data_IF_607491607573
#
_entry.id   IF_607491607573
#
_cell.length_a   1.000
_cell.length_b   1.000
_cell.length_c   1.000
_cell.angle_alpha   90.00
_cell.angle_beta   90.00
_cell.angle_gamma   90.00
#
_symmetry.space_group_name_H-M   'P 1'
#
loop_
_entity.id
_entity.type
_entity.pdbx_description
1 polymer ?
#
# COMPACT_ATOMS: atom_id res chain seq x y z
N UNK A 1 -28.52 -13.05 5.62
CA UNK A 1 -27.61 -12.21 6.41
C UNK A 1 -26.93 -11.33 5.38
N UNK A 2 -26.88 -10.04 5.38
CA UNK A 2 -25.92 -9.19 4.85
C UNK A 2 -24.91 -8.96 5.41
N UNK A 3 -23.34 -9.11 5.05
CA UNK A 3 -22.06 -8.70 5.61
C UNK A 3 -21.55 -7.45 4.94
N UNK A 4 -20.97 -6.74 5.64
CA UNK A 4 -20.07 -5.75 4.58
C UNK A 4 -19.05 -5.21 5.44
N UNK A 5 -17.67 -5.51 4.41
CA UNK A 5 -16.53 -5.05 5.12
C UNK A 5 -15.56 -3.75 3.70
N UNK A 6 -15.08 -3.28 4.37
CA UNK A 6 -13.98 -2.33 4.11
C UNK A 6 -12.58 -2.84 3.96
N UNK A 7 -11.77 -2.10 2.93
CA UNK A 7 -10.27 -2.46 3.12
C UNK A 7 -9.68 -1.06 2.56
N UNK A 8 -8.56 -0.49 3.28
CA UNK A 8 -8.22 0.88 2.69
C UNK A 8 -6.86 0.45 1.89
N UNK A 9 -6.64 1.32 0.69
CA UNK A 9 -5.76 1.22 -0.21
C UNK A 9 -4.39 1.78 0.61
N UNK A 10 -3.25 1.36 -0.12
CA UNK A 10 -1.74 1.60 0.81
C UNK A 10 -0.47 1.90 0.02
N UNK A 11 0.24 2.09 0.81
CA UNK A 11 1.63 2.56 -0.03
C UNK A 11 2.67 1.80 0.77
N UNK A 12 3.46 1.16 -0.19
CA UNK A 12 4.33 0.32 -0.11
C UNK A 12 5.99 0.72 -0.33
N UNK A 13 6.93 -0.27 0.41
CA UNK A 13 8.09 0.44 0.15
C UNK A 13 8.98 1.40 0.98
N UNK A 14 8.21 2.33 1.31
CA UNK A 14 8.28 4.06 1.29
C UNK A 14 9.56 4.23 1.58
N UNK A 15 10.58 4.04 0.20
CA UNK A 15 11.83 3.85 -0.27
C UNK A 15 12.49 3.12 0.08
N UNK A 16 13.47 2.61 1.30
CA UNK A 16 14.73 1.46 1.59
C UNK A 16 13.66 0.65 2.23
N UNK A 17 12.02 0.88 2.55
CA UNK A 17 11.12 -0.45 3.34
C UNK A 17 10.88 -1.32 1.93
N UNK A 18 11.46 -2.07 1.31
CA UNK A 18 11.42 -2.79 -0.04
C UNK A 18 11.13 -4.14 0.72
N UNK A 19 9.39 -4.78 0.50
CA UNK A 19 9.12 -5.76 0.57
C UNK A 19 8.49 -5.62 2.23
N UNK A 20 8.61 -5.02 3.06
CA UNK A 20 8.39 -4.42 4.60
C UNK A 20 8.12 -4.11 4.93
N UNK A 21 7.81 -2.34 4.25
CA UNK A 21 7.05 -1.50 4.92
C UNK A 21 6.28 -1.12 4.20
N UNK A 22 4.90 -0.81 4.43
CA UNK A 22 3.52 -0.09 4.12
C UNK A 22 3.30 1.04 5.31
N UNK A 23 2.45 1.57 4.06
CA UNK A 23 0.95 2.36 4.99
C UNK A 23 -0.46 2.55 4.68
N UNK A 24 -1.28 2.23 5.36
CA UNK A 24 -2.71 2.34 4.68
C UNK A 24 -3.27 3.72 4.73
N UNK A 25 -4.03 3.85 3.91
CA UNK A 25 -4.32 5.39 3.21
C UNK A 25 -5.87 5.22 3.22
N UNK A 26 -6.40 6.55 3.58
CA UNK A 26 -7.64 6.71 3.50
C UNK A 26 -8.47 6.85 2.47
N UNK A 27 -8.36 5.53 1.61
CA UNK A 27 -8.84 5.56 -0.03
C UNK A 27 -9.48 4.13 0.19
N UNK A 28 -10.68 3.68 -0.15
CA UNK A 28 -11.39 2.56 0.84
C UNK A 28 -12.12 2.33 -0.21
N UNK A 29 -11.54 0.54 -0.67
CA UNK A 29 -12.77 -0.49 -1.22
C UNK A 29 -13.91 -0.82 -0.21
N UNK A 30 -15.37 -2.00 -0.60
CA UNK A 30 -16.06 -2.43 -0.15
C UNK A 30 -16.22 -3.52 -0.36
N UNK A 31 -17.37 -4.32 0.00
CA UNK A 31 -17.28 -5.49 -0.29
C UNK A 31 -18.87 -5.60 0.43
N UNK A 32 -19.77 -6.15 -0.08
CA UNK A 32 -21.21 -6.77 0.18
C UNK A 32 -21.51 -8.30 0.05
N UNK A 33 -21.39 -9.31 0.83
CA UNK A 33 -21.64 -10.22 0.78
C UNK A 33 -23.33 -10.47 1.37
N UNK A 34 -23.74 -11.01 0.32
CA UNK A 34 -25.27 -11.40 0.85
C UNK A 34 -25.66 -13.24 0.91
N UNK A 35 -26.83 -13.60 1.25
CA UNK A 35 -27.27 -15.06 1.40
C UNK A 35 -27.93 -15.15 0.47
N UNK A 36 -28.05 -16.04 -0.63
CA UNK A 36 -28.79 -16.29 -1.54
C UNK A 36 -28.44 -17.39 -2.82
N UNK A 37 -29.38 -17.06 -3.75
CA UNK A 37 -28.89 -18.50 -4.97
C UNK A 37 -28.22 -17.32 -5.82
N UNK A 38 -27.06 -16.62 -5.64
CA UNK A 38 -26.22 -15.67 -6.23
C UNK A 38 -25.05 -17.01 -6.77
N UNK A 39 -24.89 -17.12 -8.04
CA UNK A 39 -23.52 -17.78 -8.38
C UNK A 39 -21.79 -16.84 -7.70
N UNK A 40 -20.99 -17.51 -7.17
CA UNK A 40 -19.87 -16.60 -6.82
C UNK A 40 -18.94 -16.39 -8.25
N UNK A 41 -18.28 -15.55 -8.60
CA UNK A 41 -17.34 -15.44 -9.54
C UNK A 41 -15.99 -15.61 -8.48
N UNK A 42 -15.67 -17.30 -8.91
CA UNK A 42 -14.50 -17.80 -8.35
C UNK A 42 -13.05 -17.36 -9.01
N UNK A 43 -13.11 -16.74 -9.88
CA UNK A 43 -12.24 -15.99 -10.49
C UNK A 43 -12.13 -14.69 -10.11
N UNK A 44 -12.35 -14.34 -9.16
CA UNK A 44 -12.33 -12.95 -8.94
C UNK A 44 -11.31 -12.90 -7.46
N UNK A 45 -10.73 -12.13 -6.99
CA UNK A 45 -9.19 -12.16 -6.14
C UNK A 45 -10.30 -11.83 -4.58
N UNK A 46 -10.98 -11.24 -4.47
CA UNK A 46 -11.40 -11.14 -3.30
C UNK A 46 -12.41 -12.28 -3.10
N UNK A 47 -12.91 -13.12 -3.66
CA UNK A 47 -14.19 -14.22 -3.94
C UNK A 47 -12.87 -15.30 -3.37
N UNK A 48 -11.87 -15.40 -3.61
CA UNK A 48 -10.85 -17.05 -3.81
C UNK A 48 -10.56 -16.53 -2.29
N UNK A 49 -10.18 -15.36 -2.48
CA UNK A 49 -9.63 -14.81 -0.52
C UNK A 49 -10.48 -15.10 0.43
N UNK A 50 -12.16 -15.23 -0.07
CA UNK A 50 -12.89 -15.29 1.30
C UNK A 50 -13.06 -16.81 1.23
N UNK A 51 -12.88 -17.90 -0.06
CA UNK A 51 -12.85 -19.32 -0.33
C UNK A 51 -11.82 -19.91 0.83
N UNK A 52 -11.09 -19.27 1.10
CA UNK A 52 -9.79 -20.10 1.86
C UNK A 52 -10.56 -20.16 3.81
N UNK A 53 -11.17 -18.88 3.84
CA UNK A 53 -11.73 -19.10 5.02
C UNK A 53 -12.91 -19.97 5.59
N UNK A 54 -14.38 -19.52 4.06
CA UNK A 54 -15.60 -20.05 4.52
C UNK A 54 -16.19 -20.36 2.78
N UNK A 55 -17.04 -21.13 3.20
CA UNK A 55 -17.62 -21.07 1.82
C UNK A 55 -18.17 -20.29 0.75
N UNK A 56 -18.25 -20.53 -0.41
CA UNK A 56 -19.02 -19.16 -1.12
C UNK A 56 -20.29 -19.75 -1.59
N UNK A 57 -20.64 -21.10 -2.26
CA UNK A 57 -21.95 -21.52 -2.20
C UNK A 57 -23.07 -20.54 -1.65
N UNK A 58 -24.32 -20.56 -2.20
CA UNK A 58 -25.28 -19.46 -1.36
C UNK A 58 -25.25 -18.20 -1.65
N UNK A 59 -23.39 -17.90 -1.94
CA UNK A 59 -23.40 -16.50 -1.58
C UNK A 59 -22.99 -15.54 -2.84
N UNK A 60 -23.60 -14.18 -2.62
CA UNK A 60 -22.95 -13.56 -4.28
C UNK A 60 -22.53 -12.02 -3.35
N UNK A 61 -21.22 -11.88 -4.36
CA UNK A 61 -20.63 -10.65 -3.47
C UNK A 61 -20.81 -9.45 -5.06
N UNK A 62 -20.69 -8.23 -4.28
CA UNK A 62 -20.94 -7.02 -4.98
C UNK A 62 -19.93 -6.09 -4.53
N UNK A 63 -18.69 -6.06 -5.01
CA UNK A 63 -17.47 -5.19 -5.02
C UNK A 63 -18.05 -3.67 -5.14
N UNK A 64 -16.99 -2.82 -4.77
CA UNK A 64 -16.99 -1.44 -4.87
C UNK A 64 -15.57 -0.70 -4.88
N UNK A 65 -15.28 -1.01 -6.02
CA UNK A 65 -13.64 -0.67 -6.02
C UNK A 65 -13.30 1.28 -6.48
N UNK A 66 -12.86 1.78 -5.43
CA UNK A 66 -12.44 2.92 -5.62
C UNK A 66 -10.96 3.22 -5.81
N UNK A 67 -10.04 2.46 -5.32
CA UNK A 67 -8.66 2.04 -5.42
C UNK A 67 -8.41 1.89 -6.81
N UNK A 68 -7.51 2.48 -7.46
CA UNK A 68 -6.89 1.99 -8.83
C UNK A 68 -6.47 1.15 -8.91
N UNK A 69 -6.49 0.49 -10.17
CA UNK A 69 -5.82 -0.61 -10.14
C UNK A 69 -4.85 -0.56 -10.82
N UNK A 70 -3.61 -1.41 -10.62
CA UNK A 70 -2.28 -1.15 -11.08
C UNK A 70 -1.31 -0.28 -11.11
N UNK A 71 -1.93 0.66 -9.64
CA UNK A 71 -1.04 2.01 -9.84
C UNK A 71 -0.40 2.09 -8.73
N UNK A 72 -0.24 1.26 -8.06
CA UNK A 72 0.66 0.96 -6.61
C UNK A 72 0.22 1.45 -5.53
N UNK A 73 -0.98 1.83 -5.83
CA UNK A 73 -2.03 2.31 -4.48
C UNK A 73 -2.98 0.35 -3.55
N UNK A 74 -1.81 -0.60 -3.51
CA UNK A 74 -2.37 -1.68 -3.20
C UNK A 74 -3.77 -2.43 -3.42
N UNK A 75 -4.57 -2.09 -4.54
CA UNK A 75 -5.68 -2.16 -4.43
C UNK A 75 -5.72 -3.89 -4.78
N UNK A 76 -4.74 -4.93 -5.10
CA UNK A 76 -5.07 -6.12 -4.90
C UNK A 76 -5.48 -6.57 -3.19
N UNK A 77 -4.08 -5.95 -2.81
CA UNK A 77 -4.11 -6.52 -1.34
C UNK A 77 -5.71 -5.72 -0.61
N UNK A 78 -6.01 -4.65 -0.89
CA UNK A 78 -7.20 -4.45 -0.39
C UNK A 78 -8.60 -5.25 -0.64
N UNK A 79 -8.56 -5.54 -2.04
CA UNK A 79 -9.41 -6.84 -2.54
C UNK A 79 -9.24 -8.32 -2.17
N UNK A 80 -8.06 -8.44 -1.48
CA UNK A 80 -7.69 -9.80 -1.03
C UNK A 80 -8.25 -9.45 0.47
N UNK A 81 -7.59 -8.77 1.61
CA UNK A 81 -8.11 -7.88 3.23
C UNK A 81 -9.72 -8.28 3.02
N UNK A 82 -10.73 -7.53 1.90
CA UNK A 82 -11.90 -7.95 2.23
C UNK A 82 -12.63 -9.07 1.99
N UNK A 83 -11.89 -10.14 1.29
CA UNK A 83 -12.27 -11.28 0.83
C UNK A 83 -11.99 -11.72 2.37
N UNK A 84 -10.37 -11.74 3.02
CA UNK A 84 -10.28 -12.67 3.89
C UNK A 84 -11.16 -12.10 5.36
N UNK A 85 -11.15 -11.00 5.45
CA UNK A 85 -12.10 -10.72 7.03
C UNK A 85 -13.49 -10.89 6.57
N UNK A 86 -14.17 -11.00 5.36
CA UNK A 86 -15.62 -11.30 5.12
C UNK A 86 -15.55 -12.57 5.26
N UNK A 87 -14.50 -13.68 4.72
CA UNK A 87 -14.87 -14.96 5.21
C UNK A 87 -14.17 -15.85 6.86
N UNK A 88 -13.61 -14.63 7.41
CA UNK A 88 -13.44 -15.13 8.96
C UNK A 88 -14.90 -14.75 9.38
N UNK A 89 -15.02 -13.72 9.29
CA UNK A 89 -16.46 -13.09 9.35
C UNK A 89 -17.87 -13.94 9.29
N UNK A 90 -17.55 -14.54 8.23
CA UNK A 90 -18.81 -15.12 7.88
C UNK A 90 -18.61 -16.90 8.18
N UNK A 91 -17.28 -17.17 8.64
CA UNK A 91 -17.17 -18.67 9.14
C UNK A 91 -17.14 -18.30 11.28
N UNK A 92 -17.41 -17.09 11.67
CA UNK A 92 -17.48 -16.92 13.08
C UNK A 92 -16.10 -17.19 13.30
N UNK A 93 -14.88 -16.81 12.35
CA UNK A 93 -13.77 -17.10 13.15
C UNK A 93 -13.30 -15.49 13.19
N UNK A 94 -12.00 -15.12 14.50
CA UNK A 94 -11.19 -14.18 14.60
C UNK A 94 -10.91 -13.59 13.10
N UNK A 95 -10.80 -12.29 12.92
CA UNK A 95 -10.80 -11.81 11.75
C UNK A 95 -9.14 -10.54 12.02
N UNK A 96 -8.23 -11.56 13.22
CA UNK A 96 -6.99 -10.82 13.67
C UNK A 96 -6.05 -10.71 12.21
N UNK A 97 -5.15 -9.33 12.15
CA UNK A 97 -4.37 -9.27 11.07
C UNK A 97 -3.21 -10.31 10.73
N UNK A 98 -2.78 -10.95 11.62
CA UNK A 98 -1.37 -11.63 11.40
C UNK A 98 -1.83 -12.85 11.29
N UNK A 99 -2.99 -13.32 11.54
CA UNK A 99 -4.00 -14.83 11.23
C UNK A 99 -4.44 -14.46 9.60
N UNK A 100 -4.68 -13.56 8.98
CA UNK A 100 -5.35 -13.51 7.70
C UNK A 100 -4.10 -12.92 6.93
N UNK A 101 -3.22 -12.68 7.45
CA UNK A 101 -1.74 -12.17 6.46
C UNK A 101 -1.53 -13.85 6.27
N UNK A 102 -1.16 -14.66 6.93
CA UNK A 102 -0.90 -16.01 6.50
C UNK A 102 -1.24 -16.80 6.02
N UNK A 103 -2.38 -16.84 5.78
CA UNK A 103 -3.93 -17.03 4.69
C UNK A 103 -3.58 -16.31 3.43
N UNK A 104 -3.50 -15.25 3.28
CA UNK A 104 -3.35 -14.28 1.97
C UNK A 104 -2.58 -13.85 1.10
N UNK A 105 -1.07 -14.31 1.84
CA UNK A 105 0.05 -13.89 1.32
C UNK A 105 0.05 -14.55 0.02
N UNK A 106 0.13 -16.03 0.59
CA UNK A 106 0.11 -16.94 -1.10
C UNK A 106 -0.52 -16.24 -2.38
N UNK A 107 -1.96 -15.49 -2.27
CA UNK A 107 -2.61 -15.34 -3.21
C UNK A 107 -1.97 -13.85 -3.39
N UNK A 108 -1.30 -12.61 -2.92
CA UNK A 108 -1.14 -11.33 -3.40
C UNK A 108 0.62 -11.65 -3.46
N UNK A 109 1.57 -12.83 -3.13
CA UNK A 109 2.94 -13.17 -2.89
C UNK A 109 3.81 -11.81 -2.15
N UNK A 110 2.79 -10.89 -1.53
CA UNK A 110 4.04 -10.30 -0.75
C UNK A 110 3.07 -9.41 0.57
N UNK A 111 4.05 -9.22 1.53
CA UNK A 111 3.21 -9.28 2.56
C UNK A 111 2.63 -7.72 3.41
N UNK A 112 3.62 -6.57 2.70
CA UNK A 112 3.53 -5.76 2.82
C UNK A 112 2.34 -4.85 2.72
N UNK A 113 2.43 -4.57 1.62
CA UNK A 113 0.65 -3.86 0.84
C UNK A 113 -0.63 -4.61 2.39
N UNK A 114 -0.77 -6.41 1.94
CA UNK A 114 -1.86 -6.73 2.67
C UNK A 114 -1.55 -6.57 4.66
N UNK A 115 -0.47 -6.00 5.00
CA UNK A 115 -0.49 -6.30 6.28
C UNK A 115 -0.77 -4.85 6.53
N UNK A 116 -0.08 -4.03 5.51
CA UNK A 116 -1.10 -2.26 6.18
C UNK A 116 -2.87 -2.92 5.33
N UNK A 117 -2.88 -3.25 5.09
CA UNK A 117 -4.64 -3.00 4.45
C UNK A 117 -5.47 -4.13 5.65
N UNK A 118 -5.08 -5.21 6.17
CA UNK A 118 -5.39 -5.61 7.07
C UNK A 118 -5.20 -5.13 8.71
N UNK A 119 -4.08 -4.25 8.99
CA UNK A 119 -4.09 -3.97 10.26
C UNK A 119 -4.23 -2.46 10.58
N UNK A 120 -4.25 -1.43 9.24
CA UNK A 120 -4.01 -0.24 9.21
C UNK A 120 -2.87 0.62 9.94
N UNK A 121 -2.42 1.55 10.00
CA UNK A 121 -1.24 2.43 10.57
C UNK A 121 -0.66 2.32 9.26
N UNK A 122 0.85 2.09 10.52
CA UNK A 122 2.30 2.09 9.44
C UNK A 122 2.67 0.37 10.07
N UNK A 123 2.98 -0.33 8.77
CA UNK A 123 3.19 -2.07 9.20
C UNK A 123 4.89 -1.83 8.45
N UNK A 124 5.31 -2.68 9.62
CA UNK A 124 6.63 -3.69 8.95
C UNK A 124 6.25 -5.27 9.01
N UNK A 125 7.11 -5.90 8.29
CA UNK A 125 6.48 -7.80 8.35
C UNK A 125 8.09 -8.05 7.87
N UNK A 126 8.17 -9.16 8.31
CA UNK A 126 9.03 -10.12 8.11
C UNK A 126 8.34 -11.52 8.38
N UNK A 127 8.89 -12.04 7.94
CA UNK A 127 8.55 -13.96 7.74
C UNK A 127 6.89 -14.17 8.05
N UNK A 128 6.23 -13.40 6.93
CA UNK A 128 4.93 -13.36 7.22
C UNK A 128 4.11 -12.76 8.24
N UNK A 129 4.90 -12.14 8.89
CA UNK A 129 4.71 -11.29 10.51
C UNK A 129 4.66 -9.97 9.86
N UNK A 130 3.39 -9.35 11.39
CA UNK A 130 3.23 -7.84 11.30
C UNK A 130 3.81 -7.38 12.34
N UNK A 131 3.90 -5.97 12.49
CA UNK A 131 3.67 -5.09 13.73
C UNK A 131 3.68 -3.80 13.31
N UNK A 132 2.90 -3.22 13.47
CA UNK A 132 2.26 -1.79 13.28
C UNK A 132 3.12 -1.00 14.32
N UNK A 133 4.04 -0.52 13.88
CA UNK A 133 5.04 0.11 14.34
C UNK A 133 4.56 1.83 14.98
N UNK A 134 3.40 2.54 14.27
CA UNK A 134 2.82 3.84 14.19
C UNK A 134 1.56 3.88 13.70
N UNK A 135 0.27 4.92 14.22
CA UNK A 135 -0.74 4.79 13.44
C UNK A 135 -0.88 6.23 12.27
N UNK A 136 0.40 6.66 12.50
CA UNK A 136 0.90 8.06 11.51
C UNK A 136 2.02 7.98 11.06
N UNK A 137 2.22 8.53 10.13
CA UNK A 137 3.28 8.98 9.23
C UNK A 137 4.04 10.37 10.21
N UNK A 138 5.13 10.33 9.85
CA UNK A 138 5.64 11.74 10.45
C UNK A 138 5.79 12.78 9.19
N UNK A 139 4.73 12.69 8.42
CA UNK A 139 4.70 13.27 6.52
C UNK A 139 3.41 12.97 6.29
N UNK A 140 3.17 14.12 5.50
CA UNK A 140 1.54 13.71 4.62
C UNK A 140 2.24 13.27 3.02
N UNK A 141 1.27 12.37 2.90
CA UNK A 141 2.02 11.24 1.23
C UNK A 141 0.61 12.25 0.92
N UNK A 142 1.25 12.71 -0.41
CA UNK A 142 0.76 13.65 -1.45
C UNK A 142 0.95 12.76 -2.96
N UNK A 143 -0.07 12.05 -3.46
CA UNK A 143 0.11 10.86 -4.78
C UNK A 143 -0.09 11.58 -6.12
N UNK A 144 0.93 11.26 -6.56
CA UNK A 144 0.96 11.60 -8.38
C UNK A 144 0.37 10.50 -8.83
N UNK A 145 -0.81 10.20 -9.33
CA UNK A 145 -1.29 9.18 -9.55
C UNK A 145 -1.40 9.05 -11.64
N UNK A 146 -0.74 8.56 -12.29
CA UNK A 146 -0.72 8.73 -13.55
C UNK A 146 -2.02 7.71 -13.93
N UNK A 147 -1.78 8.12 -15.71
CA UNK A 147 -3.13 7.03 -16.06
C UNK A 147 -2.53 5.93 -16.37
N UNK A 148 -1.31 6.15 -16.20
CA UNK A 148 -0.69 4.54 -17.16
C UNK A 148 -0.53 3.30 -15.83
N UNK A 149 -0.38 2.19 -16.19
CA UNK A 149 -0.60 1.17 -15.45
C UNK A 149 1.05 0.27 -15.26
N UNK A 150 1.38 -0.28 -14.20
CA UNK A 150 2.16 -1.29 -13.87
C UNK A 150 2.11 -2.41 -13.36
N UNK A 151 1.74 -3.48 -13.94
CA UNK A 151 1.97 -5.08 -13.29
C UNK A 151 3.10 -5.22 -12.49
N UNK A 152 2.81 -5.12 -10.95
CA UNK A 152 3.58 -5.75 -9.99
C UNK A 152 5.08 -6.64 -10.69
N UNK A 153 4.37 -8.10 -11.49
CA UNK A 153 5.31 -9.13 -12.09
C UNK A 153 6.54 -8.31 -13.18
N UNK A 154 6.10 -6.64 -13.88
CA UNK A 154 6.82 -6.27 -14.38
C UNK A 154 7.66 -5.20 -13.86
N UNK A 155 7.46 -4.66 -12.97
CA UNK A 155 8.05 -4.07 -12.14
C UNK A 155 9.24 -5.10 -11.36
N UNK A 156 9.03 -5.85 -10.73
CA UNK A 156 9.68 -7.05 -9.70
C UNK A 156 10.68 -7.84 -11.18
N UNK A 157 10.47 -7.90 -12.82
CA UNK A 157 11.63 -8.51 -13.15
C UNK A 157 12.25 -7.33 -14.04
N UNK A 158 12.07 -5.98 -13.62
CA UNK A 158 13.17 -5.25 -13.92
C UNK A 158 14.28 -5.03 -12.63
N UNK A 159 13.78 -5.52 -11.78
CA UNK A 159 15.38 -5.94 -10.70
C UNK A 159 16.45 -6.67 -11.48
N UNK A 160 17.71 -6.36 -10.68
CA UNK A 160 18.84 -6.96 -11.21
C UNK A 160 18.81 -8.45 -10.21
N UNK A 161 19.41 -9.41 -10.45
CA UNK A 161 19.78 -10.64 -9.81
C UNK A 161 20.52 -10.77 -8.26
N UNK A 162 21.58 -9.11 -9.06
CA UNK A 162 22.10 -8.51 -7.43
C UNK A 162 22.57 -7.33 -7.03
N UNK A 163 22.91 -6.94 -6.71
CA UNK A 163 23.35 -5.53 -6.62
C UNK A 163 24.33 -5.19 -5.75
N UNK A 164 25.49 -3.79 -5.99
CA UNK A 164 26.45 -3.83 -5.14
C UNK A 164 26.34 -3.90 -3.62
N UNK A 165 27.19 -4.43 -3.41
CA UNK A 165 27.48 -4.38 -1.53
C UNK A 165 27.27 -2.74 -1.00
N UNK A 166 27.89 -1.66 -1.80
CA UNK A 166 27.70 -0.03 -1.10
C UNK A 166 26.39 0.37 -1.56
N UNK A 167 25.52 -0.28 -2.85
CA UNK A 167 24.12 -0.07 -2.51
C UNK A 167 22.68 -0.55 -0.96
N UNK A 168 23.35 -1.97 -1.19
CA UNK A 168 22.98 -3.20 -0.62
C UNK A 168 23.30 -1.70 1.26
N UNK A 169 24.65 -1.87 1.49
CA UNK A 169 25.01 -1.22 2.73
C UNK A 169 24.12 -0.21 3.02
N UNK A 170 24.22 1.05 1.79
CA UNK A 170 23.18 2.00 1.98
C UNK A 170 21.77 2.02 2.33
N UNK A 171 21.37 1.30 1.76
CA UNK A 171 19.52 0.83 1.75
C UNK A 171 19.33 0.43 3.14
N UNK A 172 20.25 -0.87 3.10
CA UNK A 172 20.14 -1.41 5.20
C UNK A 172 20.22 -0.04 5.51
N UNK A 173 20.87 0.58 6.09
CA UNK A 173 20.86 2.08 6.80
C UNK A 173 20.26 2.56 6.83
N UNK A 174 19.29 2.70 5.69
CA UNK A 174 18.41 3.41 5.39
C UNK A 174 17.36 3.12 6.27
N UNK A 175 16.71 1.83 5.55
CA UNK A 175 15.66 0.95 6.28
C UNK A 175 15.99 0.99 7.63
N UNK A 176 17.18 0.83 8.66
CA UNK A 176 17.31 1.14 9.79
C UNK A 176 16.67 2.55 10.58
N UNK A 177 17.05 3.22 9.38
CA UNK A 177 16.66 4.75 9.95
C UNK A 177 15.53 5.14 9.83
N UNK A 178 14.81 4.88 8.68
CA UNK A 178 13.12 4.14 8.42
C UNK A 178 12.49 4.21 9.81
N UNK A 179 12.69 2.51 9.90
CA UNK A 179 12.17 2.27 11.43
C UNK A 179 12.52 3.18 13.08
N UNK A 180 13.60 3.83 12.77
CA UNK A 180 13.28 4.95 13.84
C UNK A 180 13.25 5.69 13.71
N UNK A 181 12.62 6.58 12.61
CA UNK A 181 11.86 8.07 12.26
C UNK A 181 10.25 7.40 12.52
N UNK A 182 10.30 6.49 11.98
CA UNK A 182 8.73 5.87 12.36
C UNK A 182 8.35 5.68 13.66
N UNK A 183 9.10 4.91 14.65
CA UNK A 183 8.87 4.76 15.94
C UNK A 183 9.00 6.22 16.98
N UNK A 184 9.95 7.25 16.50
CA UNK A 184 10.51 8.66 17.21
C UNK A 184 9.26 9.66 16.71
N UNK A 185 8.41 9.28 15.47
CA UNK A 185 7.30 10.57 14.60
C UNK A 185 8.23 11.24 13.89
N UNK A 186 9.51 11.57 13.33
CA UNK A 186 10.75 12.38 13.60
C UNK A 186 10.19 12.56 11.53
N UNK A 187 9.95 13.90 11.65
CA UNK A 187 9.89 14.18 10.00
C UNK A 187 11.55 14.43 9.62
N UNK A 188 12.24 15.04 10.23
CA UNK A 188 13.54 15.26 9.59
C UNK A 188 14.36 13.41 9.25
N UNK A 189 14.48 13.24 10.28
CA UNK A 189 14.94 11.15 10.33
C UNK A 189 14.30 10.67 9.12
N UNK A 190 12.88 10.91 8.81
CA UNK A 190 12.23 10.64 7.69
C UNK A 190 12.35 10.72 6.53
N UNK A 191 12.38 11.97 6.31
CA UNK A 191 13.35 12.73 5.11
C UNK A 191 14.70 11.96 4.75
N UNK A 192 15.60 12.03 5.53
CA UNK A 192 16.87 11.27 5.40
C UNK A 192 16.69 9.75 4.96
N UNK A 193 15.38 9.31 5.64
CA UNK A 193 15.23 7.49 5.96
C UNK A 193 15.03 7.41 4.16
N UNK A 194 14.23 8.21 3.33
CA UNK A 194 13.23 7.60 2.53
C UNK A 194 14.12 7.44 1.17
N UNK A 195 15.45 7.72 0.84
CA UNK A 195 16.11 7.60 0.13
C UNK A 195 16.64 5.63 -0.19
N UNK A 196 16.97 5.08 -1.57
CA UNK A 196 16.39 3.89 -1.69
C UNK A 196 18.17 3.46 -3.09
N UNK A 197 18.61 2.47 -2.80
CA UNK A 197 19.08 1.91 -3.75
C UNK A 197 19.25 0.81 -4.43
N UNK A 198 18.02 0.02 -3.64
CA UNK A 198 18.06 -1.43 -3.96
C UNK A 198 16.78 -1.48 -5.57
N UNK A 199 15.59 -0.82 -5.48
CA UNK A 199 14.84 -0.83 -6.01
C UNK A 199 14.10 -0.02 -7.26
N UNK A 200 14.29 1.28 -6.34
CA UNK A 200 13.70 2.40 -7.07
C UNK A 200 14.67 2.41 -8.30
N UNK A 201 15.86 2.29 -8.51
CA UNK A 201 17.02 3.18 -9.78
C UNK A 201 16.46 2.05 -10.88
N UNK A 202 16.17 0.72 -10.36
CA UNK A 202 15.94 0.17 -11.69
C UNK A 202 14.33 0.09 -12.29
N UNK A 203 13.07 0.52 -11.73
CA UNK A 203 12.06 0.71 -11.63
C UNK A 203 12.08 2.29 -12.32
N UNK A 204 12.42 3.34 -12.22
CA UNK A 204 12.80 4.38 -12.92
C UNK A 204 11.84 4.82 -14.14
N UNK A 205 12.95 3.90 -15.10
CA UNK A 205 12.71 3.76 -15.91
C UNK A 205 10.74 3.09 -16.45
N UNK A 206 10.42 3.37 -15.96
CA UNK A 206 8.40 2.71 -16.04
C UNK A 206 8.21 4.00 -14.83
N UNK A 207 8.89 4.54 -14.20
CA UNK A 207 7.82 5.47 -13.18
C UNK A 207 8.72 7.36 -13.57
N UNK A 208 8.51 7.85 -14.90
CA UNK A 208 8.87 8.99 -15.18
C UNK A 208 8.53 9.87 -14.23
N UNK A 209 7.35 9.64 -13.37
CA UNK A 209 7.29 11.22 -12.45
C UNK A 209 8.06 11.08 -11.06
N UNK A 210 8.87 9.49 -10.80
CA UNK A 210 9.71 10.00 -9.46
C UNK A 210 10.85 10.88 -9.95
N UNK A 211 11.32 10.78 -11.06
CA UNK A 211 12.67 11.45 -11.61
C UNK A 211 11.88 13.15 -11.65
N UNK A 212 10.94 13.59 -12.10
CA UNK A 212 10.06 14.45 -12.50
C UNK A 212 9.61 15.44 -11.17
N UNK A 213 9.19 14.79 -9.95
CA UNK A 213 9.33 14.60 -9.05
C UNK A 213 10.27 15.36 -8.03
N UNK A 214 11.56 14.32 -7.86
CA UNK A 214 12.74 14.48 -7.30
C UNK A 214 13.63 15.95 -8.17
N UNK A 215 13.38 16.41 -9.40
CA UNK A 215 13.75 17.10 -9.71
C UNK A 215 13.73 18.81 -9.32
N UNK A 216 12.41 19.09 -8.90
CA UNK A 216 12.01 20.03 -7.95
C UNK A 216 10.81 19.91 -7.38
N UNK A 217 10.94 19.09 -5.90
CA UNK A 217 10.46 19.26 -5.22
C UNK A 217 9.41 20.67 -4.36
N UNK A 218 8.20 20.28 -3.96
CA UNK A 218 7.85 21.99 -3.65
C UNK A 218 8.52 21.95 -1.92
N UNK A 219 8.13 23.26 -1.54
CA UNK A 219 9.13 23.95 -0.35
C UNK A 219 8.13 22.86 0.69
N UNK A 220 9.26 22.65 1.30
CA UNK A 220 8.92 21.78 2.92
C UNK A 220 8.27 20.26 2.95
N UNK A 221 8.89 19.72 1.10
CA UNK A 221 8.89 18.29 1.09
C UNK A 221 9.85 17.31 1.92
N UNK A 222 9.98 16.67 2.16
CA UNK A 222 11.40 16.01 2.93
C UNK A 222 11.76 14.89 1.63
N UNK A 223 10.70 14.42 0.48
CA UNK A 223 11.43 13.65 -0.76
C UNK A 223 9.96 13.47 -1.41
N UNK A 224 10.53 12.13 -2.47
CA UNK A 224 9.63 11.54 -3.02
C UNK A 224 9.79 10.06 -3.06
N UNK A 225 8.91 8.83 -3.13
CA UNK A 225 9.33 7.26 -3.36
C UNK A 225 8.40 7.37 -4.11
N UNK A 226 8.64 5.94 -4.94
CA UNK A 226 7.28 5.03 -5.46
C UNK A 226 6.73 4.65 -3.95
N UNK A 227 5.25 4.34 -4.94
CA UNK A 227 4.13 3.68 -3.72
C UNK A 227 4.32 2.42 -4.72
N UNK A 228 4.98 1.07 -3.68
CA UNK A 228 4.63 0.23 -4.28
C UNK A 228 5.95 -0.62 -4.96
N UNK A 229 4.86 -1.10 -6.62
CA UNK A 229 5.64 -1.15 -7.97
C UNK A 229 5.83 0.63 -8.48
N UNK A 230 4.95 1.30 -8.53
CA UNK A 230 4.55 2.05 -9.14
C UNK A 230 3.73 1.97 -10.06
N UNK A 231 2.64 2.71 -10.75
CA UNK A 231 4.01 4.09 -11.13
C UNK A 231 3.51 5.49 -10.25
N UNK A 232 2.31 5.50 -9.18
CA UNK A 232 2.14 6.34 -8.57
C UNK A 232 3.62 6.60 -7.70
N UNK A 233 3.92 7.67 -7.32
CA UNK A 233 5.20 8.71 -7.03
C UNK A 233 4.14 9.45 -5.50
N UNK A 234 4.52 8.96 -4.42
CA UNK A 234 3.87 9.72 -3.25
C UNK A 234 5.43 10.68 -3.03
N UNK A 235 4.52 12.27 -3.20
CA UNK A 235 5.78 13.46 -2.36
C UNK A 235 5.71 13.49 -0.85
N UNK A 236 6.34 13.41 0.11
CA UNK A 236 6.14 13.20 1.43
C UNK A 236 6.53 14.64 1.52
N UNK A 237 5.45 15.61 2.36
CA UNK A 237 5.51 16.93 2.90
C UNK A 237 5.39 16.73 4.52
N UNK A 238 5.54 18.31 5.08
CA UNK A 238 5.56 18.69 6.35
C UNK A 238 4.23 18.82 6.24
N UNK A 239 3.50 18.73 7.91
CA UNK A 239 1.81 19.02 8.02
C UNK A 239 1.80 20.39 7.31
N UNK A 240 2.33 21.38 7.47
CA UNK A 240 2.68 23.27 7.70
C UNK A 240 2.31 23.21 6.11
N UNK A 241 2.96 22.21 5.68
CA UNK A 241 2.93 22.73 4.02
C UNK A 241 2.13 22.31 3.20
N UNK A 242 1.41 21.17 3.64
CA UNK A 242 0.59 19.79 2.59
C UNK A 242 -0.14 20.76 1.73
N UNK A 243 -0.91 21.56 1.99
CA UNK A 243 -2.14 22.36 1.09
C UNK A 243 -1.39 23.15 0.17
N UNK A 244 -0.37 23.78 0.62
CA UNK A 244 0.20 24.78 -0.68
C UNK A 244 1.13 23.53 -1.57
N UNK A 245 1.79 22.43 -1.45
CA UNK A 245 2.53 21.46 -2.20
C UNK A 245 1.15 20.81 -2.75
N UNK A 246 0.16 20.61 -2.67
CA UNK A 246 -0.90 19.69 -2.83
C UNK A 246 -1.05 20.76 -3.96
N UNK A 247 -1.61 22.01 -4.58
CA UNK A 247 -1.73 22.92 -4.76
C UNK A 247 -1.07 23.34 -6.01
N UNK A 248 0.33 23.18 -5.93
CA UNK A 248 1.40 23.39 -6.14
C UNK A 248 1.70 21.75 -7.68
N UNK A 249 1.84 20.47 -6.63
CA UNK A 249 1.99 19.79 -7.48
C UNK A 249 1.21 19.47 -8.32
N UNK A 250 -0.45 19.78 -7.91
CA UNK A 250 -1.59 19.61 -9.06
C UNK A 250 -1.59 20.49 -10.31
N UNK A 251 -0.89 21.67 -10.13
CA UNK A 251 -0.81 22.81 -11.36
C UNK A 251 0.60 22.11 -12.18
N UNK A 252 1.48 21.33 -11.56
CA UNK A 252 2.89 21.19 -12.88
C UNK A 252 2.28 19.63 -13.22
N UNK A 253 1.84 18.63 -12.66
CA UNK A 253 1.48 17.38 -12.77
C UNK A 253 -0.11 17.16 -13.55
N UNK A 254 -0.28 17.59 -14.76
CA UNK A 254 -1.71 18.03 -14.99
C UNK A 254 -2.01 16.60 -15.51
N UNK A 255 -0.67 15.70 -15.88
CA UNK A 255 -1.33 14.63 -16.64
C UNK A 255 -1.60 13.50 -15.10
N UNK A 256 -1.50 13.50 -14.25
CA UNK A 256 -1.61 12.97 -12.83
C UNK A 256 -2.70 13.16 -12.07
N UNK A 257 -3.45 12.46 -11.89
CA UNK A 257 -4.18 12.85 -10.43
C UNK A 257 -3.35 13.14 -9.13
N UNK A 258 -3.23 14.44 -8.47
CA UNK A 258 -2.79 14.51 -7.31
C UNK A 258 -3.65 14.41 -6.20
N UNK A 259 -3.31 14.10 -5.07
CA UNK A 259 -4.33 13.43 -4.36
C UNK A 259 -3.63 13.84 -2.64
N UNK A 260 -3.78 13.86 -2.10
CA UNK A 260 -3.59 14.21 -0.78
C UNK A 260 -4.04 13.30 0.48
N UNK A 261 -3.50 11.85 0.95
CA UNK A 261 -4.11 10.95 2.00
C UNK A 261 -3.83 11.60 2.99
N UNK A 262 -4.59 11.18 3.51
CA UNK A 262 -4.17 10.74 5.48
C UNK A 262 -3.72 9.28 5.93
N UNK A 263 -2.75 9.02 6.40
CA UNK A 263 -2.91 7.86 7.03
C UNK A 263 -3.98 6.99 7.42
N UNK A 264 -4.55 5.69 7.68
CA UNK A 264 -6.01 5.00 7.97
C UNK A 264 -4.94 4.44 9.12
N UNK A 265 -5.64 4.89 10.34
CA UNK A 265 -5.62 4.16 11.93
C UNK A 265 -6.13 2.57 11.57
N UNK A 266 -6.97 2.46 10.73
CA UNK A 266 -8.16 1.19 10.49
C UNK A 266 -7.62 1.03 9.49
N UNK A 267 -7.01 -0.73 9.22
CA UNK A 267 -7.42 -1.40 8.68
C UNK A 267 -8.41 -2.12 8.13
N UNK A 268 -8.66 -3.38 7.37
CA UNK A 268 -10.08 -3.79 6.99
C UNK A 268 -10.57 -4.51 7.62
N UNK A 269 -12.22 -4.02 7.67
CA UNK A 269 -12.70 -3.70 9.06
C UNK A 269 -14.53 -4.37 8.58
N UNK A 270 -15.57 -4.48 9.26
CA UNK A 270 -16.87 -4.58 9.06
C UNK A 270 -17.31 -3.37 9.21
N UNK A 271 -18.43 -2.65 8.21
CA UNK A 271 -19.15 -1.47 8.38
C UNK A 271 -20.44 -1.59 8.79
#
# INVERSE_FOLDING_TARGET
MTLRVRAPATTANIGPGFDCAAAALDLWNEVEVVEGDGDADESHLGVRAFALLAPTAGKSFRFTDRIPRERGLGSSAAVIALGLVAGALAADKDPAPEKLLAEGVQLEGHADNLAAALAGGVCLTWENRIVRVADNLPAVPIALVPEATVSTAAARNSLPDSVPHADAAFTAGRAALLGAALAQGSADLFGEAIHDRLHEPYRAAKAPLLEAARSNLPEGALGATLSGSGPTVIVWVREESAAASEAELASRFTEASVVRFAVSPEGASPV
#
